data_IF_397924204565
#
_entry.id   IF_397924204565
#
_cell.length_a   1.000
_cell.length_b   1.000
_cell.length_c   1.000
_cell.angle_alpha   90.00
_cell.angle_beta   90.00
_cell.angle_gamma   90.00
#
_symmetry.space_group_name_H-M   'P 1'
#
loop_
_entity.id
_entity.type
_entity.pdbx_description
1 polymer ?
#
# COMPACT_ATOMS: atom_id res chain seq x y z
N UNK A 1 11.56 11.27 -0.25
CA UNK A 1 10.99 9.64 -0.99
C UNK A 1 10.49 8.87 -0.69
N UNK A 2 10.03 7.78 -0.55
CA UNK A 2 9.03 6.83 0.49
C UNK A 2 9.42 5.99 -0.32
N UNK A 3 9.39 3.98 0.53
CA UNK A 3 9.53 2.76 -0.03
C UNK A 3 8.48 2.28 0.50
N UNK A 4 8.05 0.99 -0.07
CA UNK A 4 7.33 0.37 0.46
C UNK A 4 8.02 -1.18 0.45
N UNK A 5 7.93 -1.98 1.43
CA UNK A 5 8.55 -3.22 1.74
C UNK A 5 7.86 -3.80 2.44
N UNK A 6 8.44 -5.43 2.87
CA UNK A 6 7.25 -5.94 3.85
C UNK A 6 8.40 -6.46 5.39
N UNK A 7 8.11 -6.87 6.43
CA UNK A 7 8.66 -6.82 7.18
C UNK A 7 9.92 -7.60 7.70
N UNK A 8 9.84 -8.85 7.23
CA UNK A 8 10.59 -10.22 6.60
C UNK A 8 12.00 -9.15 5.99
N UNK A 9 11.76 -8.86 4.59
CA UNK A 9 12.53 -7.91 3.86
C UNK A 9 13.51 -6.66 4.25
N UNK A 10 12.88 -6.32 5.30
CA UNK A 10 13.42 -4.92 5.41
C UNK A 10 13.50 -4.56 7.45
N UNK A 11 14.29 -5.15 7.81
CA UNK A 11 14.52 -5.17 9.59
C UNK A 11 15.98 -4.65 9.15
N UNK A 12 15.53 -2.89 10.01
CA UNK A 12 16.77 -2.12 10.06
C UNK A 12 16.53 -1.01 11.44
N UNK A 13 17.72 -0.30 11.80
CA UNK A 13 17.63 0.41 13.04
C UNK A 13 17.99 1.54 11.93
N UNK A 14 18.64 1.78 10.82
CA UNK A 14 19.07 2.94 10.24
C UNK A 14 17.87 3.44 8.99
N UNK A 15 16.88 3.18 9.07
CA UNK A 15 15.61 3.97 8.41
C UNK A 15 14.89 3.50 9.02
N UNK A 16 14.20 5.30 8.87
CA UNK A 16 12.50 5.51 9.07
C UNK A 16 12.10 4.45 8.78
N UNK A 17 10.92 3.73 9.61
CA UNK A 17 10.14 2.18 9.12
C UNK A 17 8.65 3.04 9.94
N UNK A 18 7.81 2.68 9.07
CA UNK A 18 5.99 2.80 9.68
C UNK A 18 5.60 1.60 9.05
N UNK A 19 4.93 0.97 10.06
CA UNK A 19 3.86 -0.46 9.81
C UNK A 19 2.57 0.40 9.43
N UNK A 20 2.32 -0.32 8.46
CA UNK A 20 0.46 0.04 7.71
C UNK A 20 -0.30 -0.87 8.18
N UNK A 21 -0.23 -1.59 8.59
CA UNK A 21 -0.54 -2.55 8.78
C UNK A 21 -2.18 -2.56 10.33
N UNK A 22 -3.22 -3.03 10.32
CA UNK A 22 -4.50 -2.95 11.11
C UNK A 22 -3.55 -2.81 13.26
N UNK A 23 -2.97 -4.33 12.94
CA UNK A 23 -2.48 -4.54 13.97
C UNK A 23 -0.46 -4.42 14.57
N UNK A 24 -0.25 -3.26 13.33
CA UNK A 24 0.79 -2.35 13.53
C UNK A 24 1.99 -2.96 13.09
N UNK A 25 2.11 -4.24 13.08
CA UNK A 25 3.47 -5.24 12.48
C UNK A 25 3.72 -6.14 13.89
N UNK A 26 2.49 -5.98 15.15
CA UNK A 26 2.66 -6.97 15.80
C UNK A 26 2.95 -8.25 15.67
N UNK A 27 2.24 -9.08 14.20
CA UNK A 27 2.52 -10.16 14.24
C UNK A 27 4.03 -10.66 13.45
N UNK A 28 4.29 -9.65 12.77
CA UNK A 28 5.85 -9.72 12.77
C UNK A 28 6.96 -9.46 14.02
N UNK A 29 7.08 -8.95 15.10
CA UNK A 29 7.31 -8.95 16.36
C UNK A 29 7.98 -7.23 15.59
N UNK A 30 7.03 -6.51 14.98
CA UNK A 30 7.75 -5.20 14.80
C UNK A 30 7.18 -3.77 16.09
N UNK A 31 8.38 -3.22 15.95
CA UNK A 31 8.25 -2.38 17.37
C UNK A 31 8.59 -0.82 17.15
N UNK A 32 8.47 -0.31 15.86
CA UNK A 32 8.51 0.65 15.12
C UNK A 32 7.70 1.86 14.95
N UNK A 33 7.78 2.76 14.52
CA UNK A 33 6.60 3.44 13.89
C UNK A 33 5.35 2.77 13.55
N UNK A 34 3.99 3.65 13.53
CA UNK A 34 2.79 2.98 12.57
C UNK A 34 2.03 4.11 12.51
N UNK A 35 1.33 3.56 10.97
CA UNK A 35 0.86 4.67 10.28
C UNK A 35 -1.00 4.09 10.42
N UNK A 36 -1.63 4.18 11.28
CA UNK A 36 -3.06 3.49 11.30
C UNK A 36 -3.93 4.07 10.43
N UNK A 37 -3.63 5.36 10.40
CA UNK A 37 -4.64 6.07 9.14
C UNK A 37 -4.46 5.09 7.63
N UNK A 38 -3.52 4.37 7.10
CA UNK A 38 -3.47 3.68 5.83
C UNK A 38 -4.01 2.19 6.35
N UNK A 39 -4.29 1.91 7.37
CA UNK A 39 -4.95 0.77 7.92
C UNK A 39 -6.08 0.22 7.21
N UNK A 40 -5.93 -0.91 6.25
CA UNK A 40 -6.93 -1.49 5.92
C UNK A 40 -8.23 -1.61 6.82
N UNK A 41 -9.77 -1.32 6.80
CA UNK A 41 -11.10 -1.78 7.59
C UNK A 41 -11.38 -2.86 7.75
N UNK A 42 -11.24 -3.08 9.10
CA UNK A 42 -11.50 -5.24 8.79
C UNK A 42 -12.99 -5.69 8.52
N UNK A 43 -14.03 -4.92 8.30
CA UNK A 43 -14.63 -5.17 7.59
C UNK A 43 -14.82 -6.03 6.37
N UNK A 44 -14.15 -5.11 5.30
CA UNK A 44 -14.03 -5.57 4.13
C UNK A 44 -13.02 -6.49 3.81
N UNK A 45 -11.56 -6.34 4.62
CA UNK A 45 -10.36 -7.04 4.57
C UNK A 45 -11.20 -8.49 5.36
N UNK A 46 -12.39 -8.86 6.21
CA UNK A 46 -12.85 -10.08 6.36
C UNK A 46 -13.18 -10.89 5.68
N UNK A 47 -14.22 -10.06 4.44
CA UNK A 47 -14.85 -10.36 3.47
C UNK A 47 -13.69 -11.01 2.51
N UNK A 48 -12.74 -10.04 1.95
CA UNK A 48 -11.21 -10.78 1.26
C UNK A 48 -11.02 -11.79 1.83
N UNK A 49 -10.31 -11.90 2.98
CA UNK A 49 -9.90 -13.21 3.40
C UNK A 49 -10.73 -14.51 3.33
N UNK A 50 -12.51 -14.17 3.26
CA UNK A 50 -13.05 -15.55 3.82
C UNK A 50 -13.08 -15.64 1.88
N UNK A 51 -13.03 -15.27 0.87
CA UNK A 51 -13.25 -14.88 -0.45
C UNK A 51 -11.81 -16.07 -0.64
N UNK A 52 -10.96 -16.19 -0.03
CA UNK A 52 -9.48 -16.91 -0.65
C UNK A 52 -9.78 -18.27 -0.91
N UNK A 53 -9.21 -18.58 -2.36
CA UNK A 53 -10.05 -20.14 -2.57
C UNK A 53 -11.05 -20.27 -2.81
N UNK A 54 -12.72 -19.13 -2.28
CA UNK A 54 -14.04 -19.35 -3.02
C UNK A 54 -14.11 -18.93 -4.43
N UNK A 55 -13.42 -17.47 -4.30
CA UNK A 55 -13.70 -17.02 -5.38
C UNK A 55 -12.51 -16.66 -6.68
N UNK A 56 -12.36 -16.60 -7.71
CA UNK A 56 -11.07 -15.87 -8.71
C UNK A 56 -10.23 -14.67 -7.87
N UNK A 57 -9.26 -15.11 -7.72
CA UNK A 57 -8.14 -14.25 -6.93
C UNK A 57 -8.55 -12.63 -7.23
N UNK A 58 -8.23 -12.74 -8.92
CA UNK A 58 -8.23 -11.39 -9.68
C UNK A 58 -9.77 -10.71 -9.18
N UNK A 59 -10.58 -11.31 -8.98
CA UNK A 59 -12.31 -10.25 -8.37
C UNK A 59 -11.84 -10.03 -7.02
N UNK A 60 -11.50 -10.81 -6.71
CA UNK A 60 -11.41 -10.56 -4.57
C UNK A 60 -10.19 -9.53 -4.41
N UNK A 61 -8.77 -9.25 -5.78
CA UNK A 61 -8.39 -8.56 -5.37
C UNK A 61 -8.99 -7.04 -5.87
N UNK A 62 -9.79 -6.86 -6.74
CA UNK A 62 -10.37 -6.21 -7.08
C UNK A 62 -11.37 -5.62 -6.41
N UNK A 63 -12.46 -6.25 -5.80
CA UNK A 63 -13.11 -6.16 -4.27
C UNK A 63 -12.02 -5.18 -3.35
N UNK A 64 -11.26 -5.61 -3.01
CA UNK A 64 -10.04 -5.22 -1.73
C UNK A 64 -9.75 -3.80 -2.28
N UNK A 65 -9.50 -3.27 -3.38
CA UNK A 65 -8.68 -2.55 -4.16
C UNK A 65 -10.24 -1.56 -4.26
N UNK A 66 -11.26 -2.05 -4.17
CA UNK A 66 -12.06 -0.47 -4.12
C UNK A 66 -12.90 -0.48 -3.42
N UNK A 67 -12.99 -1.41 -2.17
CA UNK A 67 -13.26 -0.89 -0.82
C UNK A 67 -12.18 -0.17 0.15
N UNK A 68 -10.91 -0.20 -0.17
CA UNK A 68 -9.33 0.53 0.47
C UNK A 68 -9.51 1.49 -0.33
N UNK A 69 -9.74 1.74 -1.61
CA UNK A 69 -9.68 3.18 -1.49
C UNK A 69 -10.84 3.84 -1.23
N UNK A 70 -12.14 3.53 -1.68
CA UNK A 70 -13.76 4.27 -1.22
C UNK A 70 -13.59 4.73 0.24
N UNK A 71 -13.67 3.38 1.06
CA UNK A 71 -13.25 3.71 2.88
C UNK A 71 -12.09 4.00 3.42
N UNK A 72 -10.93 3.83 2.60
CA UNK A 72 -9.34 4.89 3.66
C UNK A 72 -8.76 5.43 2.41
N UNK A 73 -8.68 5.44 1.34
CA UNK A 73 -7.69 6.37 0.74
C UNK A 73 -8.48 7.76 0.12
N UNK A 74 -9.80 7.63 -0.33
CA UNK A 74 -10.62 8.50 -1.17
C UNK A 74 -10.85 9.86 0.33
N UNK A 75 -10.59 9.30 1.35
CA UNK A 75 -10.85 10.42 2.16
C UNK A 75 -9.77 11.01 3.20
N UNK A 76 -8.62 10.86 2.53
CA UNK A 76 -7.15 11.17 2.90
C UNK A 76 -6.63 12.13 1.99
N UNK A 77 -5.68 13.12 2.16
CA UNK A 77 -5.24 14.29 1.55
C UNK A 77 -3.84 13.15 0.88
N UNK A 78 -3.67 12.74 0.20
CA UNK A 78 -2.41 12.58 -0.73
C UNK A 78 -1.10 13.01 -0.24
N UNK A 79 -1.38 14.69 -0.24
CA UNK A 79 0.36 15.53 0.38
C UNK A 79 0.08 15.30 1.49
N UNK A 80 -0.82 15.69 2.32
CA UNK A 80 -0.48 15.21 4.04
C UNK A 80 0.21 13.79 4.17
N UNK A 81 -0.50 13.22 3.53
CA UNK A 81 0.24 11.52 3.91
C UNK A 81 1.61 11.70 3.39
N UNK A 82 1.97 11.95 2.36
CA UNK A 82 3.67 11.95 1.77
C UNK A 82 4.80 12.62 2.93
N UNK A 83 3.80 13.89 3.26
CA UNK A 83 4.31 15.08 4.35
C UNK A 83 5.07 14.29 5.33
N UNK A 84 3.92 13.19 5.49
CA UNK A 84 4.27 12.59 7.36
C UNK A 84 5.18 11.94 7.00
N UNK A 85 5.06 11.21 5.76
CA UNK A 85 5.91 9.78 6.05
C UNK A 85 6.84 9.60 4.65
N UNK A 86 7.29 10.99 4.48
CA UNK A 86 8.32 10.96 3.47
C UNK A 86 10.07 10.72 4.34
N UNK A 87 10.47 10.04 3.42
CA UNK A 87 12.01 9.74 3.69
C UNK A 87 11.73 8.44 4.63
N UNK A 88 10.95 7.37 4.50
CA UNK A 88 10.28 6.26 5.45
C UNK A 88 10.05 5.29 4.46
N UNK A 89 9.83 4.29 5.02
CA UNK A 89 9.83 2.86 4.59
C UNK A 89 8.19 2.02 5.35
N UNK A 90 7.48 2.18 4.33
CA UNK A 90 6.01 1.88 4.68
C UNK A 90 6.41 -0.16 4.75
N UNK A 91 5.72 -0.40 5.94
CA UNK A 91 5.77 -1.78 6.27
C UNK A 91 4.08 -2.31 6.28
N UNK A 92 4.09 -3.69 5.61
CA UNK A 92 3.33 -4.89 5.74
C UNK A 92 4.02 -6.34 5.96
N UNK A 93 2.90 -6.99 5.67
CA UNK A 93 3.68 -8.62 6.12
C UNK A 93 4.02 -9.14 4.38
N UNK A 94 3.39 -9.19 3.75
CA UNK A 94 3.09 -10.09 2.18
C UNK A 94 4.50 -9.80 1.28
N UNK A 95 5.45 -10.90 1.34
CA UNK A 95 6.31 -10.76 0.27
C UNK A 95 5.96 -9.88 -0.89
N UNK A 96 6.65 -9.32 -1.70
CA UNK A 96 6.57 -9.06 -3.23
C UNK A 96 6.83 -10.32 -4.23
N UNK A 97 6.08 -10.11 -5.17
CA UNK A 97 5.64 -9.61 -5.53
C UNK A 97 3.58 -9.92 -5.09
N UNK A 98 3.59 -10.56 -4.18
CA UNK A 98 2.45 -10.89 -3.69
C UNK A 98 1.19 -9.62 -3.34
N UNK A 99 0.10 -9.98 -3.78
CA UNK A 99 -0.99 -8.87 -3.15
C UNK A 99 -0.63 -8.64 -2.05
N UNK A 100 -0.79 -6.93 -1.64
CA UNK A 100 -0.54 -6.32 -0.21
C UNK A 100 -1.55 -5.26 -0.34
N UNK A 101 -2.03 -4.44 0.18
CA UNK A 101 -1.81 -3.13 0.44
C UNK A 101 -1.19 -2.05 0.20
N UNK A 102 0.02 -2.28 0.70
CA UNK A 102 0.75 -1.44 0.39
C UNK A 102 1.51 -1.01 -0.61
N UNK A 103 0.95 -2.22 -1.59
CA UNK A 103 1.33 -1.66 -3.03
C UNK A 103 0.08 -0.99 -3.94
N UNK A 104 -0.97 -0.91 -3.31
CA UNK A 104 -1.86 -0.10 -3.46
C UNK A 104 -1.48 1.44 -3.04
N UNK A 105 -1.38 1.61 -1.71
CA UNK A 105 -0.66 2.82 -1.04
C UNK A 105 0.17 3.65 -2.02
N UNK A 106 0.91 2.59 -2.34
CA UNK A 106 1.96 3.27 -3.71
C UNK A 106 1.82 3.40 -4.62
N UNK A 107 1.02 2.65 -5.62
CA UNK A 107 0.00 3.16 -6.47
C UNK A 107 -0.77 4.44 -6.11
N UNK A 108 -1.23 4.68 -4.93
CA UNK A 108 -2.08 5.88 -5.16
C UNK A 108 -1.34 7.11 -4.71
N UNK A 109 -0.45 7.44 -4.13
CA UNK A 109 0.77 8.22 -3.83
C UNK A 109 1.76 8.65 -5.59
N UNK A 110 1.85 7.64 -6.06
CA UNK A 110 2.35 7.64 -7.37
C UNK A 110 1.04 8.06 -8.58
N UNK A 111 0.17 7.68 -8.63
CA UNK A 111 -1.18 8.25 -9.49
C UNK A 111 -1.07 10.07 -8.77
N UNK A 112 -1.15 9.92 -7.31
CA UNK A 112 -2.19 11.70 -7.55
C UNK A 112 -1.33 12.40 -7.22
N UNK A 113 0.56 12.09 -7.13
CA UNK A 113 1.14 13.26 -6.74
C UNK A 113 2.14 12.86 -7.92
N UNK A 114 2.14 12.11 -8.63
CA UNK A 114 3.63 11.82 -10.05
C UNK A 114 5.07 11.36 -9.40
N UNK A 115 4.95 10.98 -8.49
CA UNK A 115 6.14 10.20 -7.74
C UNK A 115 6.75 9.43 -7.90
N UNK A 116 7.56 8.78 -7.62
CA UNK A 116 8.49 7.06 -7.52
C UNK A 116 8.00 6.66 -6.01
N UNK A 117 7.57 5.22 -5.68
CA UNK A 117 7.31 5.03 -4.41
C UNK A 117 8.07 3.08 -4.67
N UNK A 118 8.66 3.14 -4.74
CA UNK A 118 9.73 1.49 -5.18
C UNK A 118 9.27 0.81 -3.89
N UNK A 119 9.04 -0.47 -4.76
CA UNK A 119 9.27 -1.96 -3.27
C UNK A 119 10.24 -1.99 -3.62
N UNK A 120 11.14 -2.04 -2.16
CA UNK A 120 12.56 -2.52 -1.41
C UNK A 120 12.72 -3.54 -0.98
N UNK A 121 14.06 -4.56 -0.86
CA UNK A 121 14.18 -4.95 0.13
C UNK A 121 15.94 -4.67 0.60
N UNK A 122 15.80 -4.75 1.89
CA UNK A 122 17.29 -4.67 2.36
C UNK A 122 18.09 -6.14 2.20
N UNK A 123 19.22 -6.18 1.57
CA UNK A 123 20.07 -7.12 1.24
C UNK A 123 21.64 -6.70 1.63
N UNK A 124 22.29 -7.26 2.60
CA UNK A 124 23.68 -6.69 3.29
C UNK A 124 23.78 -5.43 3.36
N UNK A 125 22.96 -4.79 4.24
CA UNK A 125 22.52 -3.16 4.14
C UNK A 125 22.50 -1.93 3.31
N UNK A 126 22.18 -2.82 1.90
CA UNK A 126 22.03 -2.27 0.36
C UNK A 126 20.33 -2.65 0.15
N UNK A 127 19.67 -1.15 -0.56
CA UNK A 127 18.71 -1.56 -0.96
C UNK A 127 19.00 -2.10 -2.11
N UNK A 128 17.88 -3.15 -2.46
CA UNK A 128 17.56 -3.83 -3.47
C UNK A 128 15.97 -3.45 -4.29
N UNK A 129 16.02 -2.88 -5.66
CA UNK A 129 14.15 -3.04 -6.00
C UNK A 129 14.01 -4.17 -6.31
N UNK A 130 12.44 -4.30 -5.95
CA UNK A 130 11.84 -5.23 -6.45
C UNK A 130 10.58 -4.86 -7.33
N UNK A 131 9.64 -5.17 -7.78
CA UNK A 131 9.05 -5.54 -9.19
C UNK A 131 7.73 -5.13 -8.09
N UNK A 132 6.54 -4.38 -8.13
CA UNK A 132 5.30 -4.11 -7.95
C UNK A 132 4.42 -4.98 -8.71
N UNK A 133 3.53 -5.53 -7.89
CA UNK A 133 2.52 -6.23 -8.85
C UNK A 133 1.88 -5.22 -9.74
N UNK A 134 1.95 -5.12 -11.17
CA UNK A 134 1.52 -4.39 -12.00
C UNK A 134 -0.15 -4.39 -12.11
N UNK A 135 -0.71 -5.41 -11.84
CA UNK A 135 -2.25 -5.18 -12.30
C UNK A 135 -3.03 -4.31 -11.23
N UNK A 136 -2.53 -4.41 -9.99
CA UNK A 136 -3.04 -3.06 -8.63
C UNK A 136 -2.97 -1.79 -9.23
N UNK A 137 -1.97 -1.28 -9.89
CA UNK A 137 -1.87 -0.24 -10.45
C UNK A 137 -3.14 0.33 -11.82
N UNK A 138 -3.30 -0.63 -12.58
CA UNK A 138 -3.99 -0.84 -13.48
C UNK A 138 -5.17 -1.00 -12.87
N UNK A 139 -5.89 -1.99 -12.22
CA UNK A 139 -6.98 -1.50 -11.52
C UNK A 139 -7.21 -0.47 -10.35
N UNK A 140 -6.58 0.41 -9.73
CA UNK A 140 -6.71 1.31 -8.83
C UNK A 140 -7.18 2.50 -10.39
N UNK A 141 -6.92 2.87 -10.99
CA UNK A 141 -6.87 3.70 -11.70
C UNK A 141 -8.20 3.54 -12.29
N UNK A 142 -8.62 2.46 -12.22
CA UNK A 142 -10.31 1.89 -12.71
C UNK A 142 -10.95 2.86 -11.73
N UNK A 143 -10.73 2.42 -10.25
CA UNK A 143 -11.89 2.58 -9.53
C UNK A 143 -11.70 4.02 -9.31
N UNK A 144 -10.27 5.06 -9.31
CA UNK A 144 -10.62 6.27 -9.41
C UNK A 144 -11.25 6.69 -10.24
N UNK A 145 -11.17 6.47 -11.59
CA UNK A 145 -12.15 7.13 -13.18
C UNK A 145 -13.88 7.02 -12.62
N UNK A 146 -13.99 6.20 -11.89
CA UNK A 146 -15.17 5.51 -11.50
C UNK A 146 -15.55 6.02 -10.37
N UNK A 147 -15.41 7.02 -9.38
CA UNK A 147 -15.49 7.68 -8.76
C UNK A 147 -15.83 9.27 -8.94
N UNK A 148 -15.77 9.54 -10.18
CA UNK A 148 -15.91 11.40 -10.80
C UNK A 148 -15.19 11.99 -10.11
N UNK A 149 -14.24 11.80 -9.26
CA UNK A 149 -13.23 12.90 -8.59
C UNK A 149 -12.32 13.16 -9.45
N UNK A 150 -11.57 12.26 -10.34
CA UNK A 150 -10.69 12.27 -11.24
C UNK A 150 -10.70 13.12 -12.51
N UNK A 151 -11.64 13.42 -12.92
CA UNK A 151 -11.43 13.79 -14.29
C UNK A 151 -11.10 15.07 -14.64
N UNK A 152 -10.62 16.11 -13.59
CA UNK A 152 -10.42 17.28 -13.24
C UNK A 152 -8.60 17.89 -13.45
N UNK A 153 -7.64 16.53 -13.28
CA UNK A 153 -6.15 16.40 -12.88
C UNK A 153 -5.61 15.67 -13.74
N UNK A 154 -6.36 14.71 -14.93
CA UNK A 154 -5.71 14.47 -15.72
C UNK A 154 -5.74 15.02 -16.94
N UNK A 155 -5.87 16.35 -17.23
CA UNK A 155 -5.51 17.10 -18.26
C UNK A 155 -5.07 18.00 -17.77
N UNK A 156 -3.38 17.80 -17.74
CA UNK A 156 -2.51 19.42 -18.38
C UNK A 156 -1.15 18.64 -18.66
#
# INVERSE_FOLDING_TARGET
MIYTSCHKNFQTINYKTYAISGNRGCDAGYHGLCYPTLAPKKDFWLVWHRNIGVVPEEVNNRYYIEEYYKQVLSKLDPEIVYEDLKNSVLLCYEEAPLFCHRHIVAAWLELTLGISVPEVALVDNKIVFLEHPNYIKKELIQVMKNDKGLCKRLIK
#
